data_IF_890036037136
#
_entry.id   IF_890036037136
#
_cell.length_a   1.000
_cell.length_b   1.000
_cell.length_c   1.000
_cell.angle_alpha   90.00
_cell.angle_beta   90.00
_cell.angle_gamma   90.00
#
_symmetry.space_group_name_H-M   'P 1'
#
loop_
_entity.id
_entity.type
_entity.pdbx_description
1 polymer ?
#
# COMPACT_ATOMS: atom_id res chain seq x y z
N UNK A 1 -25.74 -14.47 13.48
CA UNK A 1 -24.64 -14.82 14.59
C UNK A 1 -24.97 -14.02 15.79
N UNK A 2 -24.85 -14.78 16.64
CA UNK A 2 -24.52 -14.00 18.32
C UNK A 2 -24.00 -12.94 18.76
N UNK A 3 -24.38 -12.11 18.99
CA UNK A 3 -23.69 -10.95 19.40
C UNK A 3 -22.76 -11.28 20.30
N UNK A 4 -23.08 -12.40 21.70
CA UNK A 4 -21.75 -12.30 23.01
C UNK A 4 -20.92 -13.41 21.99
N UNK A 5 -21.25 -13.77 20.74
CA UNK A 5 -20.29 -15.16 20.17
C UNK A 5 -19.31 -14.36 19.75
N UNK A 6 -19.40 -13.69 18.69
CA UNK A 6 -18.59 -12.56 18.09
C UNK A 6 -17.90 -11.94 18.81
N UNK A 7 -18.49 -11.00 19.72
CA UNK A 7 -17.37 -10.68 20.84
C UNK A 7 -16.69 -11.63 22.27
N UNK A 8 -16.84 -12.14 21.95
CA UNK A 8 -16.02 -13.62 23.09
C UNK A 8 -14.74 -14.18 21.95
N UNK A 9 -15.13 -14.35 20.42
CA UNK A 9 -13.96 -14.85 19.90
C UNK A 9 -12.95 -13.14 19.64
N UNK A 10 -13.85 -12.30 19.45
CA UNK A 10 -12.64 -11.31 19.53
C UNK A 10 -12.07 -10.85 20.91
N UNK A 11 -12.08 -10.74 22.02
CA UNK A 11 -11.83 -11.02 23.13
C UNK A 11 -10.54 -11.85 23.67
N UNK A 12 -11.10 -13.44 22.91
CA UNK A 12 -9.87 -14.37 22.95
C UNK A 12 -8.43 -13.97 21.17
N UNK A 13 -9.25 -13.49 20.53
CA UNK A 13 -7.87 -12.92 19.41
C UNK A 13 -7.51 -12.45 19.77
N UNK A 14 -7.91 -10.74 20.48
CA UNK A 14 -6.62 -9.88 20.81
C UNK A 14 -5.85 -10.31 22.29
N UNK A 15 -6.08 -11.24 23.17
CA UNK A 15 -5.80 -11.89 24.16
C UNK A 15 -4.45 -12.24 23.60
N UNK A 16 -4.55 -13.45 22.58
CA UNK A 16 -3.96 -14.31 22.04
C UNK A 16 -2.66 -13.51 20.73
N UNK A 17 -2.91 -12.25 20.69
CA UNK A 17 -1.91 -11.14 20.19
C UNK A 17 -1.15 -10.78 21.15
N UNK A 18 -1.90 -10.81 22.41
CA UNK A 18 -0.99 -9.91 23.10
C UNK A 18 -0.27 -11.01 23.83
N UNK A 19 -0.07 -12.19 23.37
CA UNK A 19 0.53 -13.49 23.86
C UNK A 19 0.16 -13.48 25.55
N UNK A 20 -1.55 -13.19 26.35
CA UNK A 20 -1.52 -13.63 27.16
C UNK A 20 -2.64 -14.66 27.39
N UNK A 21 -2.39 -15.14 28.25
CA UNK A 21 -3.08 -16.72 28.98
C UNK A 21 -4.56 -15.74 29.44
N UNK A 22 -5.73 -16.78 29.60
CA UNK A 22 -7.04 -16.62 29.94
C UNK A 22 -6.92 -16.14 31.85
N UNK A 23 -6.01 -17.08 32.72
CA UNK A 23 -5.94 -16.28 33.81
C UNK A 23 -4.97 -15.25 33.83
N UNK A 24 -4.10 -15.07 32.85
CA UNK A 24 -3.43 -13.68 33.25
C UNK A 24 -4.11 -12.05 33.00
N UNK A 25 -5.45 -12.23 31.62
CA UNK A 25 -6.26 -11.50 31.55
C UNK A 25 -7.21 -11.94 32.65
N UNK A 26 -7.37 -12.64 33.22
CA UNK A 26 -8.79 -12.51 34.51
C UNK A 26 -8.14 -11.74 35.19
N UNK A 27 -6.87 -12.09 35.48
CA UNK A 27 -6.14 -11.24 37.03
C UNK A 27 -5.94 -9.95 36.63
N UNK A 28 -5.50 -9.62 35.41
CA UNK A 28 -5.91 -8.00 34.98
C UNK A 28 -7.00 -6.74 35.11
N UNK A 29 -8.26 -8.35 35.09
CA UNK A 29 -9.69 -7.49 34.66
C UNK A 29 -10.68 -7.87 35.92
N UNK A 30 -9.78 -8.19 37.33
CA UNK A 30 -11.02 -8.42 38.36
C UNK A 30 -11.62 -9.53 38.43
N UNK A 31 -11.89 -10.73 37.10
CA UNK A 31 -12.59 -11.36 36.89
C UNK A 31 -12.20 -13.02 36.92
N UNK A 32 -13.06 -13.69 37.03
CA UNK A 32 -12.87 -15.54 37.29
C UNK A 32 -12.10 -16.14 35.82
N UNK A 33 -11.37 -17.00 35.78
CA UNK A 33 -10.93 -17.76 34.98
C UNK A 33 -12.50 -18.33 33.96
N UNK A 34 -12.86 -18.93 35.15
CA UNK A 34 -14.40 -19.61 34.60
C UNK A 34 -15.14 -18.32 33.75
N UNK A 35 -15.23 -17.18 34.37
CA UNK A 35 -16.20 -16.33 33.53
C UNK A 35 -15.76 -15.73 32.21
N UNK A 36 -14.41 -15.17 32.21
CA UNK A 36 -13.73 -15.12 31.35
C UNK A 36 -13.78 -16.15 30.04
N UNK A 37 -13.53 -17.67 30.47
CA UNK A 37 -13.30 -18.59 29.42
C UNK A 37 -15.47 -19.08 28.74
N UNK A 38 -15.96 -18.46 30.10
CA UNK A 38 -17.42 -18.57 29.41
C UNK A 38 -17.94 -17.61 28.56
N UNK A 39 -17.36 -15.96 28.93
CA UNK A 39 -17.30 -15.25 27.90
C UNK A 39 -16.84 -15.63 26.34
N UNK A 40 -15.52 -15.80 26.28
CA UNK A 40 -14.82 -16.00 25.18
C UNK A 40 -15.43 -16.96 23.92
N UNK A 41 -16.86 -17.95 25.11
CA UNK A 41 -17.16 -18.78 24.38
C UNK A 41 -18.41 -18.68 23.90
N UNK A 42 -19.16 -17.79 24.57
CA UNK A 42 -19.96 -17.52 24.35
C UNK A 42 -21.29 -17.93 24.90
N UNK A 43 -20.79 -18.24 26.34
CA UNK A 43 -21.68 -19.06 27.16
C UNK A 43 -22.23 -18.58 28.49
N UNK A 44 -21.49 -17.21 28.80
CA UNK A 44 -21.47 -16.11 29.57
C UNK A 44 -22.57 -14.94 29.04
N UNK A 45 -22.65 -13.62 29.95
CA UNK A 45 -23.07 -12.69 29.25
C UNK A 45 -21.87 -11.74 29.39
N UNK A 46 -22.10 -10.30 28.97
CA UNK A 46 -21.05 -9.16 29.22
C UNK A 46 -21.84 -8.22 29.83
N UNK A 47 -21.56 -7.47 31.02
CA UNK A 47 -22.08 -6.35 31.42
C UNK A 47 -21.16 -5.13 30.68
N UNK A 48 -21.51 -3.49 30.77
CA UNK A 48 -20.80 -2.69 30.30
C UNK A 48 -19.06 -2.78 30.73
N UNK A 49 -19.54 -2.37 32.25
CA UNK A 49 -17.83 -2.40 32.89
C UNK A 49 -17.12 -3.24 32.62
N UNK A 50 -17.85 -4.59 32.55
CA UNK A 50 -16.52 -5.93 32.53
C UNK A 50 -15.93 -5.74 30.66
N UNK A 51 -16.74 -5.30 29.66
CA UNK A 51 -16.64 -4.91 28.08
C UNK A 51 -15.57 -3.62 28.38
N UNK A 52 -15.90 -2.83 28.89
CA UNK A 52 -14.91 -1.54 29.25
C UNK A 52 -13.45 -2.45 30.08
N UNK A 53 -13.35 -2.91 31.23
CA UNK A 53 -12.41 -3.30 31.93
C UNK A 53 -11.65 -4.38 31.02
N UNK A 54 -12.20 -5.66 30.13
CA UNK A 54 -11.15 -5.89 29.16
C UNK A 54 -10.52 -5.27 28.36
N UNK A 55 -11.63 -4.44 27.39
CA UNK A 55 -11.13 -3.48 26.38
C UNK A 55 -9.88 -2.56 26.96
N UNK A 56 -9.86 -1.71 28.36
CA UNK A 56 -8.46 -1.22 28.41
C UNK A 56 -7.57 -2.55 28.99
N UNK A 57 -7.59 -3.36 29.62
CA UNK A 57 -6.78 -4.46 29.70
C UNK A 57 -5.84 -5.01 28.16
N UNK A 58 -6.87 -5.09 27.88
CA UNK A 58 -6.01 -5.14 25.84
C UNK A 58 -5.75 -4.01 25.09
N UNK A 59 -5.68 -2.68 26.03
CA UNK A 59 -5.21 -1.52 25.36
C UNK A 59 -5.80 -0.83 24.00
N UNK A 60 -6.93 -1.47 23.79
CA UNK A 60 -8.01 -1.23 22.89
C UNK A 60 -9.28 -0.39 23.82
N UNK A 61 -9.62 0.80 23.02
CA UNK A 61 -10.61 1.72 23.29
C UNK A 61 -11.70 1.07 23.24
N UNK A 62 -13.12 0.79 24.36
CA UNK A 62 -14.35 0.49 23.97
C UNK A 62 -15.13 0.75 22.63
N UNK A 63 -14.96 1.93 21.86
CA UNK A 63 -15.31 1.87 20.67
C UNK A 63 -14.94 0.82 19.42
N UNK A 64 -13.13 1.40 19.52
CA UNK A 64 -12.90 -0.05 19.01
C UNK A 64 -12.50 -1.42 19.36
N UNK A 65 -13.32 -1.60 20.42
CA UNK A 65 -13.30 -2.56 20.64
C UNK A 65 -14.32 -3.58 20.23
N UNK A 66 -15.64 -3.01 19.84
CA UNK A 66 -16.48 -3.23 20.11
C UNK A 66 -16.63 -3.05 18.26
N UNK A 67 -16.28 -2.03 17.90
CA UNK A 67 -16.16 -1.96 16.15
C UNK A 67 -15.45 -3.15 15.57
N UNK A 68 -14.38 -3.43 16.23
CA UNK A 68 -13.20 -4.49 15.97
C UNK A 68 -13.92 -6.15 15.82
N UNK A 69 -14.67 -6.47 17.05
CA UNK A 69 -15.15 -7.36 17.06
C UNK A 69 -16.65 -7.32 15.67
N UNK A 70 -17.10 -6.54 15.53
CA UNK A 70 -18.46 -6.45 14.35
C UNK A 70 -17.62 -6.53 13.09
N UNK A 71 -16.21 -5.61 12.76
CA UNK A 71 -15.49 -5.78 11.80
C UNK A 71 -16.03 -6.85 10.84
N UNK A 72 -16.18 -7.52 9.64
CA UNK A 72 -16.11 -7.97 9.13
C UNK A 72 -14.86 -9.10 9.27
N UNK A 73 -15.08 -10.27 9.56
CA UNK A 73 -13.81 -11.10 9.49
C UNK A 73 -13.12 -11.38 8.39
N UNK A 74 -11.99 -10.47 8.32
CA UNK A 74 -11.14 -10.36 7.34
C UNK A 74 -11.55 -10.87 5.98
N UNK A 75 -11.86 -9.54 5.60
CA UNK A 75 -12.02 -9.65 4.04
C UNK A 75 -10.51 -9.89 3.19
N UNK A 76 -9.19 -9.41 3.77
CA UNK A 76 -8.10 -9.77 3.92
C UNK A 76 -7.68 -11.43 3.49
N UNK A 77 -8.70 -12.38 3.65
CA UNK A 77 -8.35 -13.39 3.26
C UNK A 77 -8.76 -13.84 2.28
N UNK A 78 -7.89 -13.67 1.15
CA UNK A 78 -8.01 -13.69 -0.20
C UNK A 78 -7.39 -12.19 -1.42
N UNK A 79 -7.01 -11.01 -0.77
CA UNK A 79 -6.46 -9.93 -1.73
C UNK A 79 -5.28 -9.92 -1.00
N UNK A 80 -4.37 -11.18 -1.33
CA UNK A 80 -2.84 -11.30 -1.69
C UNK A 80 -2.36 -11.21 -3.06
N UNK A 81 -1.53 -10.51 -3.15
CA UNK A 81 -0.82 -10.87 -4.52
C UNK A 81 -0.25 -12.00 -4.59
N UNK A 82 -0.27 -12.26 -6.18
CA UNK A 82 0.40 -13.76 -6.68
C UNK A 82 1.79 -13.87 -6.43
N UNK A 83 2.55 -14.25 -5.14
CA UNK A 83 3.59 -14.54 -5.35
C UNK A 83 4.32 -14.82 -6.73
N UNK A 84 3.43 -15.88 -7.94
CA UNK A 84 4.40 -16.29 -9.29
C UNK A 84 4.46 -15.10 -10.24
N UNK A 85 3.83 -13.41 -9.69
CA UNK A 85 3.95 -12.63 -10.79
C UNK A 85 5.00 -11.97 -10.42
N UNK A 86 5.96 -12.48 -9.20
CA UNK A 86 6.96 -11.42 -9.08
C UNK A 86 8.09 -11.86 -10.54
N UNK A 87 9.07 -11.12 -10.66
CA UNK A 87 9.81 -11.74 -11.21
C UNK A 87 11.91 -10.92 -11.05
N UNK A 88 12.06 -12.35 -9.75
CA UNK A 88 13.38 -12.10 -8.86
C UNK A 88 14.59 -11.69 -9.61
N UNK A 89 14.72 -11.32 -10.49
CA UNK A 89 16.24 -11.36 -11.16
C UNK A 89 16.15 -10.00 -11.74
N UNK A 90 14.73 -8.95 -11.85
CA UNK A 90 14.70 -7.65 -11.48
C UNK A 90 15.56 -7.07 -10.60
N UNK A 91 16.77 -5.90 -11.29
CA UNK A 91 17.15 -5.06 -10.17
C UNK A 91 16.47 -4.24 -9.36
N UNK A 92 16.51 -4.29 -8.52
CA UNK A 92 15.85 -3.27 -7.20
C UNK A 92 16.89 -2.45 -6.59
N UNK A 93 15.95 -1.17 -5.81
CA UNK A 93 17.06 -0.57 -4.93
C UNK A 93 18.07 -1.34 -3.91
N UNK A 94 19.01 -0.75 -3.27
CA UNK A 94 19.87 -1.33 -2.53
C UNK A 94 19.06 -1.47 -0.94
N UNK A 95 18.95 -3.14 -0.74
CA UNK A 95 18.87 -3.71 0.33
C UNK A 95 17.36 -4.02 0.32
N UNK A 96 16.68 -3.63 -0.78
CA UNK A 96 14.92 -3.95 -1.07
C UNK A 96 14.81 -5.32 -1.79
N UNK A 97 14.05 -6.07 -1.57
CA UNK A 97 13.50 -7.49 -1.81
C UNK A 97 12.37 -7.81 -1.98
N UNK A 98 12.23 -8.65 -2.68
CA UNK A 98 10.56 -9.09 -3.51
C UNK A 98 9.46 -9.38 -2.30
N UNK A 99 10.17 -9.93 -1.08
CA UNK A 99 9.22 -10.16 0.12
C UNK A 99 8.75 -9.07 0.53
N UNK A 100 9.82 -8.01 0.76
CA UNK A 100 9.56 -6.68 1.24
C UNK A 100 8.09 -6.29 0.25
N UNK A 101 8.28 -6.42 -0.88
CA UNK A 101 7.16 -5.75 -1.70
C UNK A 101 6.17 -5.76 -1.77
N UNK A 102 6.01 -7.62 -1.09
CA UNK A 102 4.92 -8.08 -1.07
C UNK A 102 3.95 -8.15 -0.40
N UNK A 103 5.12 -7.48 0.74
CA UNK A 103 4.15 -7.55 2.54
C UNK A 103 3.78 -5.87 2.20
N UNK A 104 4.38 -5.19 1.59
CA UNK A 104 3.66 -3.92 1.60
C UNK A 104 2.70 -3.41 0.72
N UNK A 105 2.51 -4.27 -0.50
CA UNK A 105 1.78 -4.42 -1.43
C UNK A 105 0.38 -4.94 -0.64
N UNK A 106 0.34 -6.18 -0.04
CA UNK A 106 -0.78 -6.73 0.70
C UNK A 106 -1.41 -5.66 1.96
N UNK A 107 -0.34 -5.53 2.76
CA UNK A 107 -0.56 -4.44 3.84
C UNK A 107 -1.80 -3.44 3.10
N UNK A 108 -0.83 -2.57 1.86
CA UNK A 108 -1.69 -1.43 1.14
C UNK A 108 -3.22 -1.67 0.80
N UNK A 109 -3.52 -3.35 0.42
CA UNK A 109 -4.84 -3.55 -0.15
C UNK A 109 -5.67 -4.17 0.84
N UNK A 110 -4.69 -4.27 2.04
CA UNK A 110 -5.68 -4.47 3.44
C UNK A 110 -6.03 -3.58 4.14
N UNK A 111 -5.83 -2.19 4.30
CA UNK A 111 -5.87 -1.23 4.84
C UNK A 111 -7.10 -0.19 3.47
N UNK A 112 -6.94 -0.64 2.34
CA UNK A 112 -8.05 0.12 1.48
C UNK A 112 -9.30 -1.02 1.99
N UNK A 113 -8.96 -1.91 1.62
CA UNK A 113 -10.58 -2.94 1.91
C UNK A 113 -10.69 -2.66 3.06
N UNK A 114 -10.04 -2.52 4.21
CA UNK A 114 -10.83 -2.52 5.58
C UNK A 114 -11.59 -1.40 5.45
N UNK A 115 -11.14 0.02 5.14
CA UNK A 115 -11.78 1.27 4.64
C UNK A 115 -13.16 1.04 4.26
N UNK A 116 -13.36 0.29 2.60
CA UNK A 116 -14.23 0.32 2.00
C UNK A 116 -15.45 -0.49 2.53
N UNK A 117 -14.53 -1.67 3.64
CA UNK A 117 -15.86 -2.54 3.88
C UNK A 117 -16.70 -1.66 4.77
N UNK A 118 -16.12 -0.93 5.97
CA UNK A 118 -16.93 0.07 7.10
C UNK A 118 -17.41 0.55 6.63
N UNK A 119 -17.36 1.30 5.32
CA UNK A 119 -17.84 2.40 4.40
C UNK A 119 -19.65 1.59 3.82
N UNK A 120 -19.21 0.65 3.02
CA UNK A 120 -20.38 -0.15 2.27
C UNK A 120 -21.01 -1.00 4.11
N UNK A 121 -20.58 -1.48 5.00
CA UNK A 121 -21.38 -1.88 6.13
C UNK A 121 -22.15 -0.21 6.85
N UNK A 122 -21.68 0.55 6.39
CA UNK A 122 -22.68 2.33 6.97
C UNK A 122 -23.35 2.23 5.90
N UNK A 123 -23.70 1.48 4.93
CA UNK A 123 -24.61 1.92 3.87
C UNK A 123 -23.81 3.09 2.77
N UNK A 124 -22.65 3.41 2.90
CA UNK A 124 -22.09 4.51 2.46
C UNK A 124 -21.60 3.97 1.04
N UNK A 125 -20.94 4.22 -0.22
CA UNK A 125 -20.02 3.58 -0.96
C UNK A 125 -18.78 3.49 -0.84
N UNK A 126 -18.16 2.78 -1.86
CA UNK A 126 -16.85 3.49 -1.51
C UNK A 126 -15.71 3.73 -1.71
N UNK A 127 -14.89 4.25 -0.88
CA UNK A 127 -14.25 5.44 -0.78
C UNK A 127 -13.71 5.92 -2.64
N UNK A 128 -13.09 5.06 -3.67
CA UNK A 128 -13.04 6.06 -4.96
C UNK A 128 -13.99 6.58 -5.42
N UNK A 129 -15.37 6.28 -4.97
CA UNK A 129 -16.56 7.11 -5.30
C UNK A 129 -16.68 8.52 -4.89
N UNK A 130 -16.16 8.54 -4.01
CA UNK A 130 -16.20 9.85 -3.08
C UNK A 130 -15.08 11.11 -3.54
N UNK A 131 -13.76 10.28 -4.26
CA UNK A 131 -12.64 11.32 -4.27
C UNK A 131 -12.25 10.83 -5.86
N UNK A 132 -11.58 12.41 -6.52
CA UNK A 132 -11.18 11.76 -8.07
C UNK A 132 -9.99 11.11 -8.20
N UNK A 133 -9.85 10.48 -9.79
CA UNK A 133 -9.43 9.19 -9.27
C UNK A 133 -7.50 9.91 -9.53
N UNK A 134 -7.30 11.17 -9.83
CA UNK A 134 -5.69 11.79 -9.55
C UNK A 134 -5.36 11.72 -7.57
N UNK A 135 -6.60 11.98 -6.99
CA UNK A 135 -6.18 12.22 -5.61
C UNK A 135 -6.53 10.77 -4.85
N UNK A 136 -7.23 9.97 -5.45
CA UNK A 136 -7.09 8.33 -5.15
C UNK A 136 -6.30 7.87 -5.09
N UNK A 137 -5.34 7.81 -6.34
CA UNK A 137 -4.07 7.29 -6.39
C UNK A 137 -3.34 7.78 -5.91
N UNK A 138 -2.90 9.36 -5.65
CA UNK A 138 -2.17 10.34 -4.27
C UNK A 138 -2.29 9.44 -3.24
N UNK A 139 -3.59 9.03 -2.73
CA UNK A 139 -4.02 8.53 -1.47
C UNK A 139 -3.24 6.87 -1.59
N UNK A 140 -3.25 5.94 -3.14
CA UNK A 140 -3.30 4.71 -2.76
C UNK A 140 -1.31 4.75 -2.55
N UNK A 141 -0.48 5.85 -3.33
CA UNK A 141 0.79 6.34 -2.91
C UNK A 141 1.10 6.35 -1.69
N UNK A 142 0.34 7.14 -1.07
CA UNK A 142 1.02 7.44 0.78
C UNK A 142 0.80 5.97 1.34
N UNK A 143 -0.56 5.44 1.12
CA UNK A 143 -0.41 4.10 2.00
C UNK A 143 0.54 2.85 1.69
N UNK A 144 0.59 3.38 0.74
CA UNK A 144 1.78 1.99 -0.26
C UNK A 144 3.71 2.85 0.06
N UNK A 145 3.82 4.08 0.47
CA UNK A 145 4.99 5.06 0.88
C UNK A 145 4.98 4.19 2.71
N UNK A 146 3.86 4.15 3.62
CA UNK A 146 4.02 3.78 4.66
C UNK A 146 4.16 2.11 4.71
N UNK A 147 3.18 1.71 4.04
CA UNK A 147 3.60 -0.03 3.89
C UNK A 147 5.10 -0.04 3.51
N UNK A 148 5.57 0.45 2.49
CA UNK A 148 6.67 0.16 2.50
C UNK A 148 8.02 1.04 3.84
N UNK A 149 7.74 2.02 3.80
CA UNK A 149 8.43 2.32 5.24
C UNK A 149 8.36 1.39 6.66
N UNK A 150 7.22 0.52 6.88
CA UNK A 150 7.02 -0.58 7.79
C UNK A 150 7.25 -2.29 8.09
N UNK A 151 7.31 -2.19 6.21
CA UNK A 151 7.72 -4.10 5.49
C UNK A 151 9.05 -3.74 4.98
N UNK A 152 10.23 -2.96 4.78
CA UNK A 152 11.49 -2.82 4.25
C UNK A 152 12.46 -2.01 4.90
N UNK A 153 13.83 -1.96 4.62
CA UNK A 153 14.55 -1.36 5.00
C UNK A 153 14.91 0.46 4.85
N UNK A 154 13.51 0.15 3.47
CA UNK A 154 13.07 2.23 3.31
C UNK A 154 12.77 2.61 4.63
N UNK A 155 12.56 3.66 4.85
CA UNK A 155 12.26 4.87 5.53
C UNK A 155 11.60 6.01 5.02
N UNK A 156 10.77 6.78 5.91
CA UNK A 156 10.32 7.99 5.60
C UNK A 156 11.07 8.96 5.30
N UNK A 157 11.46 10.04 4.09
CA UNK A 157 12.28 10.88 4.31
C UNK A 157 11.39 12.08 4.95
N UNK A 158 11.77 13.23 5.22
CA UNK A 158 11.44 14.04 6.27
C UNK A 158 10.42 15.19 5.35
N UNK A 159 9.57 15.39 6.38
CA UNK A 159 7.65 15.39 5.35
C UNK A 159 8.28 16.37 4.51
N UNK A 160 7.74 16.88 2.92
CA UNK A 160 7.78 17.36 1.75
C UNK A 160 9.24 16.96 1.06
N UNK A 161 10.52 16.19 2.02
CA UNK A 161 12.04 16.44 0.83
C UNK A 161 11.19 15.20 -0.08
N UNK A 162 12.09 15.44 -1.22
CA UNK A 162 12.43 14.31 -2.00
C UNK A 162 13.80 13.85 -1.51
N UNK A 163 13.65 12.14 -2.25
CA UNK A 163 13.12 11.18 -2.36
C UNK A 163 11.84 11.01 -1.12
N UNK A 164 10.69 10.25 -1.97
CA UNK A 164 9.47 10.26 -0.79
C UNK A 164 10.02 8.57 0.24
N UNK A 165 11.34 7.95 0.27
CA UNK A 165 11.52 6.89 1.14
C UNK A 165 12.97 6.95 0.88
N UNK A 166 13.88 6.89 1.90
CA UNK A 166 15.32 6.48 2.04
C UNK A 166 16.09 5.10 2.62
N UNK A 167 16.57 4.72 1.97
CA UNK A 167 17.29 3.80 3.06
C UNK A 167 18.58 4.22 4.23
N UNK A 168 18.31 4.25 4.99
CA UNK A 168 19.42 4.84 5.46
C UNK A 168 21.20 4.06 5.95
N UNK A 169 20.65 2.86 5.46
CA UNK A 169 21.80 2.06 5.47
C UNK A 169 22.87 2.03 4.46
N UNK A 170 22.42 2.54 3.56
CA UNK A 170 23.36 2.23 2.13
C UNK A 170 23.42 3.80 1.65
N UNK A 171 25.22 4.29 1.86
CA UNK A 171 25.55 5.40 1.28
C UNK A 171 26.37 5.33 0.29
N UNK A 172 25.63 6.07 -0.75
CA UNK A 172 26.54 6.39 -2.46
C UNK A 172 26.82 7.65 -2.15
N UNK A 173 28.29 7.97 -2.35
CA UNK A 173 28.58 9.77 -2.77
C UNK A 173 27.88 10.73 -1.29
N UNK A 174 28.41 10.01 -0.15
CA UNK A 174 27.58 10.60 1.16
C UNK A 174 25.97 10.53 1.10
N UNK A 175 25.33 10.28 0.33
CA UNK A 175 23.68 10.62 0.42
C UNK A 175 23.01 8.97 0.78
N UNK A 176 21.86 9.04 1.13
CA UNK A 176 21.59 7.60 1.28
C UNK A 176 20.48 7.46 0.47
N UNK A 177 20.25 6.12 -0.01
CA UNK A 177 19.52 5.27 -1.63
C UNK A 177 18.46 6.08 -1.75
N UNK A 178 17.68 6.88 -2.17
CA UNK A 178 16.39 7.19 -2.25
C UNK A 178 15.12 6.16 -2.91
N UNK A 179 14.42 6.61 -2.93
CA UNK A 179 13.08 6.16 -3.56
C UNK A 179 12.00 6.64 -3.64
N UNK A 180 11.73 7.25 -4.97
CA UNK A 180 10.21 8.19 -5.16
C UNK A 180 9.06 7.04 -5.60
N UNK A 181 8.18 7.27 -4.80
CA UNK A 181 6.78 6.93 -5.03
C UNK A 181 5.73 6.93 -6.33
N UNK A 182 5.32 6.35 -7.32
CA UNK A 182 4.22 6.85 -7.70
C UNK A 182 3.30 6.07 -7.71
N UNK A 183 1.43 5.53 -7.44
CA UNK A 183 0.53 5.05 -8.14
C UNK A 183 -0.06 5.27 -9.46
N UNK A 184 -0.94 4.57 -9.64
CA UNK A 184 -1.68 5.01 -10.99
C UNK A 184 -2.18 3.50 -11.24
N UNK A 185 -3.48 4.39 -11.69
CA UNK A 185 -4.79 3.30 -12.33
C UNK A 185 -4.33 2.69 -14.08
N UNK A 186 -3.55 3.92 -14.49
CA UNK A 186 -3.87 3.64 -16.10
C UNK A 186 -1.88 2.41 -16.35
N UNK A 187 -2.08 1.61 -16.79
CA UNK A 187 -1.63 0.39 -17.15
C UNK A 187 -0.66 0.73 -17.95
N UNK A 188 0.86 1.00 -17.76
CA UNK A 188 1.78 1.44 -18.83
C UNK A 188 2.22 2.56 -19.13
N UNK A 189 1.70 3.38 -18.08
CA UNK A 189 2.18 4.94 -17.80
C UNK A 189 3.37 4.77 -17.41
N UNK A 190 3.97 5.71 -17.46
CA UNK A 190 5.12 6.57 -17.08
C UNK A 190 4.90 7.57 -15.43
N UNK A 191 6.06 7.32 -15.35
CA UNK A 191 6.27 8.52 -14.16
C UNK A 191 5.94 9.61 -14.78
N UNK A 192 4.83 10.51 -13.21
CA UNK A 192 4.47 11.76 -13.48
C UNK A 192 5.84 12.63 -12.25
N UNK A 193 6.35 13.56 -12.08
CA UNK A 193 6.79 14.41 -11.18
C UNK A 193 6.84 15.72 -11.79
N UNK A 194 6.96 16.50 -10.45
CA UNK A 194 6.45 18.07 -9.67
C UNK A 194 8.32 18.50 -10.69
N UNK A 195 9.56 17.98 -10.12
CA UNK A 195 10.44 18.44 -10.73
C UNK A 195 11.87 17.73 -11.93
N UNK A 196 11.08 15.94 -11.88
CA UNK A 196 11.77 15.10 -12.97
C UNK A 196 12.97 14.95 -12.44
N UNK A 197 13.32 14.57 -10.88
CA UNK A 197 14.46 14.26 -10.63
C UNK A 197 15.56 12.31 -11.41
N UNK A 198 16.51 12.68 -10.42
CA UNK A 198 17.54 11.86 -11.15
C UNK A 198 17.14 10.76 -9.65
N UNK A 199 17.00 9.38 -9.92
CA UNK A 199 17.22 8.02 -8.89
C UNK A 199 16.12 6.83 -9.47
N UNK A 200 15.89 6.69 -8.25
CA UNK A 200 15.04 5.36 -8.17
C UNK A 200 13.57 5.88 -8.38
N UNK A 201 12.78 5.20 -9.54
CA UNK A 201 11.66 5.48 -8.94
C UNK A 201 10.46 4.25 -8.93
N UNK A 202 9.52 4.19 -8.64
CA UNK A 202 8.66 3.15 -8.65
C UNK A 202 6.96 3.48 -8.96
N UNK A 203 6.79 3.05 -10.06
CA UNK A 203 5.64 3.16 -10.63
C UNK A 203 4.21 1.64 -10.41
N UNK A 204 3.63 1.43 -9.74
CA UNK A 204 2.77 0.35 -9.35
C UNK A 204 1.66 1.29 -9.46
N UNK A 205 0.89 -0.03 -10.57
CA UNK A 205 -0.18 0.05 -11.05
C UNK A 205 -1.30 -0.48 -10.31
N UNK A 206 -2.85 0.13 -10.51
CA UNK A 206 -3.48 -1.16 -9.74
C UNK A 206 -5.04 -0.73 -10.47
N UNK A 207 -5.39 -1.92 -10.03
CA UNK A 207 -7.32 -1.90 -10.47
C UNK A 207 -8.35 -0.96 -9.35
N UNK A 208 -9.18 -1.15 -9.78
CA UNK A 208 -10.16 -0.20 -8.22
C UNK A 208 -11.23 -1.41 -8.85
N UNK A 209 -11.47 -2.65 -7.97
CA UNK A 209 -12.30 -3.33 -8.16
C UNK A 209 -13.92 -2.48 -7.93
N UNK A 210 -15.12 -3.04 -9.09
CA UNK A 210 -15.99 -2.25 -9.33
C UNK A 210 -17.24 -2.41 -8.09
N UNK A 211 -17.31 -3.43 -7.88
CA UNK A 211 -18.52 -3.48 -6.23
C UNK A 211 -17.89 -2.86 -5.12
N UNK A 212 -16.15 -2.95 -4.59
CA UNK A 212 -16.32 -2.97 -3.25
C UNK A 212 -15.15 -1.96 -3.35
N UNK A 213 -14.88 -1.16 -4.78
CA UNK A 213 -14.00 0.04 -4.83
C UNK A 213 -12.26 -0.35 -4.00
N UNK A 214 -11.80 -2.12 -3.84
CA UNK A 214 -10.72 -2.78 -3.23
C UNK A 214 -9.84 -2.43 -4.37
N UNK A 215 -8.58 -2.16 -4.03
CA UNK A 215 -7.53 -2.03 -4.53
C UNK A 215 -6.62 -3.10 -4.88
N UNK A 216 -6.53 -3.33 -6.62
CA UNK A 216 -5.33 -4.88 -6.80
C UNK A 216 -4.31 -4.14 -7.36
N UNK A 217 -2.90 -4.72 -6.92
CA UNK A 217 -1.79 -3.93 -7.66
C UNK A 217 -1.84 -4.95 -8.93
N UNK A 218 -1.39 -4.55 -9.85
CA UNK A 218 -0.91 -5.68 -11.17
C UNK A 218 0.17 -5.21 -11.88
N UNK A 219 0.84 -4.34 -11.43
CA UNK A 219 2.53 -3.94 -12.03
C UNK A 219 3.15 -3.25 -11.20
N UNK A 220 4.34 -3.47 -10.84
CA UNK A 220 5.31 -2.56 -10.30
C UNK A 220 6.62 -2.41 -10.90
N UNK A 221 6.87 -0.91 -11.26
CA UNK A 221 7.78 -0.82 -12.59
C UNK A 221 8.82 -0.28 -11.61
N UNK A 222 10.38 -0.87 -11.87
CA UNK A 222 11.32 0.22 -11.05
C UNK A 222 12.61 0.44 -12.39
N UNK A 223 13.07 1.39 -12.06
CA UNK A 223 14.17 2.46 -12.40
C UNK A 223 14.76 3.43 -11.84
N UNK A 224 16.24 3.43 -12.46
CA UNK A 224 17.29 4.33 -12.10
C UNK A 224 16.63 5.15 -13.54
N UNK A 225 15.96 6.75 -13.03
CA UNK A 225 15.97 7.29 -14.15
C UNK A 225 16.71 8.68 -13.90
N UNK A 226 17.46 9.11 -15.05
CA UNK A 226 18.13 10.32 -15.71
C UNK A 226 16.90 11.59 -15.46
N UNK A 227 17.37 12.45 -14.46
CA UNK A 227 16.76 13.63 -14.17
C UNK A 227 17.06 14.77 -15.58
N UNK A 228 15.54 15.75 -15.25
CA UNK A 228 15.30 16.28 -16.42
C UNK A 228 16.64 17.35 -17.55
N UNK A 229 17.86 17.45 -16.13
CA UNK A 229 18.64 18.38 -16.60
C UNK A 229 19.53 17.56 -17.10
N UNK A 230 19.86 16.11 -17.46
CA UNK A 230 20.82 15.44 -17.89
C UNK A 230 20.89 15.34 -19.33
N UNK A 231 21.77 14.93 -19.98
CA UNK A 231 21.83 14.65 -21.14
C UNK A 231 20.97 13.78 -21.90
N UNK A 232 20.88 12.62 -21.04
CA UNK A 232 19.51 11.64 -21.36
C UNK A 232 18.85 11.71 -20.66
N UNK A 233 18.18 12.51 -20.69
CA UNK A 233 16.57 12.56 -19.52
C UNK A 233 15.85 12.02 -19.93
N UNK A 234 15.25 11.06 -18.81
CA UNK A 234 14.46 10.23 -18.67
C UNK A 234 12.76 11.26 -18.75
N UNK A 235 13.25 12.15 -18.69
CA UNK A 235 11.34 13.34 -18.21
C UNK A 235 11.46 14.54 -19.19
N UNK A 236 10.47 14.96 -19.75
CA UNK A 236 9.62 15.87 -20.70
C UNK A 236 9.20 16.78 -20.06
N UNK A 237 9.36 17.81 -19.93
CA UNK A 237 8.70 19.10 -19.17
C UNK A 237 7.35 19.27 -20.01
N UNK A 238 6.22 19.01 -18.95
CA UNK A 238 4.88 19.42 -20.12
C UNK A 238 4.42 20.67 -19.88
N UNK A 239 4.71 21.11 -19.08
CA UNK A 239 3.88 22.49 -18.70
C UNK A 239 2.86 22.39 -17.95
N UNK A 240 2.70 23.52 -16.91
CA UNK A 240 1.60 24.49 -16.09
C UNK A 240 1.31 25.75 -17.22
N UNK A 241 0.20 24.90 -18.06
CA UNK A 241 -0.58 25.59 -18.76
C UNK A 241 -1.92 26.42 -18.14
N UNK A 242 -1.64 27.83 -17.93
CA UNK A 242 -3.29 28.69 -17.76
C UNK A 242 -4.17 27.89 -18.51
N UNK A 243 -4.92 27.24 -18.28
CA UNK A 243 -6.69 27.34 -18.78
C UNK A 243 -7.03 28.03 -19.06
N UNK A 244 -7.16 29.07 -20.00
CA UNK A 244 -7.81 30.39 -20.67
C UNK A 244 -9.08 30.60 -20.41
N UNK A 245 -9.69 29.42 -20.47
CA UNK A 245 -11.57 29.64 -20.11
C UNK A 245 -11.64 29.82 -18.64
N UNK A 246 -11.07 28.82 -17.84
CA UNK A 246 -11.36 28.67 -16.61
C UNK A 246 -10.13 29.92 -15.36
N UNK A 247 -8.61 30.10 -15.89
CA UNK A 247 -7.72 30.47 -15.66
C UNK A 247 -6.71 29.23 -14.45
N UNK A 248 -7.57 28.29 -14.31
CA UNK A 248 -7.51 26.73 -13.59
C UNK A 248 -5.27 27.06 -14.12
N UNK A 249 -4.51 26.77 -13.61
CA UNK A 249 -2.73 26.13 -13.84
C UNK A 249 -2.77 25.13 -13.23
N UNK A 250 -2.25 24.41 -13.64
CA UNK A 250 -1.59 22.91 -12.85
C UNK A 250 -0.17 23.10 -12.79
N UNK A 251 -0.10 21.99 -11.47
CA UNK A 251 1.57 22.50 -11.08
C UNK A 251 2.31 22.16 -12.38
N UNK A 252 3.91 22.88 -11.84
CA UNK A 252 4.51 22.12 -13.16
C UNK A 252 4.66 20.86 -12.82
N UNK A 253 5.20 20.40 -14.10
CA UNK A 253 4.94 18.72 -14.36
C UNK A 253 5.38 18.02 -15.27
N UNK A 254 6.45 16.87 -15.32
CA UNK A 254 7.46 16.33 -15.79
C UNK A 254 6.46 14.88 -16.19
N UNK A 255 6.87 14.31 -17.40
CA UNK A 255 6.28 12.96 -17.37
C UNK A 255 7.38 12.13 -18.16
N UNK A 256 7.71 10.90 -17.91
CA UNK A 256 8.78 10.63 -18.46
C UNK A 256 8.73 10.05 -19.86
N UNK A 257 9.80 10.65 -20.61
CA UNK A 257 10.02 10.33 -21.91
C UNK A 257 9.85 8.54 -22.56
N UNK A 258 9.79 8.30 -23.70
CA UNK A 258 9.41 7.09 -24.25
C UNK A 258 10.34 5.93 -23.97
N UNK A 259 11.79 6.85 -23.82
CA UNK A 259 12.93 6.19 -23.02
C UNK A 259 12.61 5.71 -21.64
N UNK A 260 12.38 6.92 -20.46
CA UNK A 260 11.99 6.67 -19.60
C UNK A 260 10.88 5.56 -19.11
N UNK A 261 10.04 5.67 -19.30
CA UNK A 261 9.11 4.64 -19.77
C UNK A 261 9.47 3.39 -20.24
N UNK A 262 10.06 3.37 -20.85
CA UNK A 262 11.30 2.00 -21.20
C UNK A 262 11.75 1.23 -20.66
N UNK A 263 12.54 1.89 -19.82
CA UNK A 263 13.56 1.61 -18.49
C UNK A 263 12.52 1.41 -17.48
N UNK A 264 11.37 2.17 -17.18
CA UNK A 264 10.32 1.56 -16.08
C UNK A 264 9.92 0.19 -16.24
N UNK A 265 9.70 -0.19 -17.78
CA UNK A 265 8.99 -1.15 -18.41
C UNK A 265 9.89 -2.82 -17.80
N UNK A 266 11.46 -2.74 -18.59
CA UNK A 266 12.20 -3.31 -18.49
C UNK A 266 12.26 -3.60 -16.98
N UNK A 267 12.98 -3.05 -15.78
CA UNK A 267 12.49 -2.98 -14.66
C UNK A 267 10.86 -3.40 -13.72
N UNK A 268 10.29 -4.11 -14.62
CA UNK A 268 8.95 -4.53 -14.04
C UNK A 268 9.28 -6.14 -12.94
N UNK A 269 9.29 -5.96 -11.99
CA UNK A 269 9.43 -6.68 -10.62
C UNK A 269 8.01 -7.53 -10.45
N UNK A 270 7.07 -6.67 -10.68
CA UNK A 270 5.76 -7.83 -10.73
C UNK A 270 4.73 -7.20 -11.86
N UNK A 271 4.66 -8.13 -11.97
CA UNK A 271 3.36 -8.34 -13.67
C UNK A 271 2.99 -9.12 -13.26
N UNK A 272 1.23 -8.94 -13.29
CA UNK A 272 0.14 -9.91 -13.31
C UNK A 272 -0.38 -9.92 -15.04
N UNK A 273 -0.08 -10.72 -15.77
CA UNK A 273 -0.50 -11.08 -17.09
C UNK A 273 -1.90 -11.23 -17.39
N UNK A 274 -2.76 -11.43 -16.87
CA UNK A 274 -4.06 -11.65 -16.47
C UNK A 274 -4.40 -9.94 -16.77
N UNK A 275 -4.56 -9.15 -16.35
CA UNK A 275 -4.82 -7.48 -16.34
C UNK A 275 -3.93 -6.90 -16.92
N UNK A 276 -2.56 -7.31 -17.24
CA UNK A 276 -1.25 -5.96 -18.37
C UNK A 276 -0.82 -7.26 -19.77
N UNK A 277 -1.59 -6.53 -20.61
CA UNK A 277 -0.89 -7.16 -22.05
C UNK A 277 0.22 -6.15 -22.86
N UNK A 278 1.47 -6.31 -23.17
CA UNK A 278 2.40 -5.65 -22.71
C UNK A 278 3.23 -5.28 -23.92
N UNK A 279 2.23 -6.68 -24.75
CA UNK A 279 2.94 -7.15 -26.48
C UNK A 279 2.78 -5.75 -27.43
N UNK A 280 1.82 -4.92 -27.35
CA UNK A 280 1.90 -3.76 -28.10
C UNK A 280 2.84 -2.42 -27.68
N UNK A 281 3.44 -2.65 -26.39
CA UNK A 281 3.82 -1.25 -25.85
C UNK A 281 4.95 -1.25 -26.55
N UNK A 282 5.08 0.19 -27.16
CA UNK A 282 5.70 0.85 -27.73
C UNK A 282 7.10 1.16 -26.80
N UNK A 283 8.19 1.19 -27.21
CA UNK A 283 9.64 0.78 -26.73
C UNK A 283 10.85 2.17 -27.37
N UNK A 284 12.08 2.08 -26.30
CA UNK A 284 12.93 3.66 -27.17
C UNK A 284 13.81 3.02 -25.85
N UNK A 285 14.90 2.73 -26.62
CA UNK A 285 16.43 2.55 -26.15
C UNK A 285 17.59 3.07 -26.35
N UNK A 286 18.45 2.89 -25.66
CA UNK A 286 19.96 3.06 -25.95
C UNK A 286 20.43 1.73 -25.56
N UNK A 287 21.13 0.92 -26.69
CA UNK A 287 21.86 -0.15 -26.26
C UNK A 287 20.47 -1.47 -26.80
N UNK A 288 21.22 -2.87 -26.06
CA UNK A 288 20.61 -3.60 -26.45
C UNK A 288 19.25 -4.05 -25.49
N UNK A 289 18.65 -5.08 -25.39
CA UNK A 289 17.43 -5.45 -24.18
C UNK A 289 17.85 -5.74 -23.15
N UNK A 290 17.82 -5.17 -21.95
CA UNK A 290 18.27 -6.39 -20.84
C UNK A 290 17.75 -7.33 -20.82
N UNK A 291 18.43 -8.37 -19.94
CA UNK A 291 18.20 -9.85 -20.24
C UNK A 291 16.54 -9.96 -18.66
N UNK A 292 16.87 -9.06 -18.10
CA UNK A 292 15.24 -8.61 -17.24
C UNK A 292 14.35 -7.95 -17.67
N UNK A 293 14.54 -7.48 -19.07
CA UNK A 293 13.20 -6.65 -19.28
C UNK A 293 12.15 -7.92 -19.73
N UNK A 294 10.90 -7.42 -19.50
CA UNK A 294 9.52 -7.86 -20.05
C UNK A 294 9.33 -8.32 -21.43
N UNK A 295 10.69 -7.30 -22.33
CA UNK A 295 10.68 -7.49 -23.62
C UNK A 295 11.91 -8.44 -24.18
N UNK A 296 12.54 -8.85 -23.35
CA UNK A 296 13.60 -9.91 -23.48
C UNK A 296 12.90 -11.18 -23.90
#
# INVERSE_FOLDING_TARGET
MDTKVTIGRFIRKLREQKQLTQEQLATKTGITYQHLSGMENGRENFTIDILESLARALVCPLPQFIAGAFAPESTTSGITVNRDYFRPQVPLPPGMKTSHLEAAMNATQSIVARINANLLASGAKPLPEYIQGNNFSGLVSNVFCDALNDHSPYKHNSHQAYPDLINPAVKKGGKPAGLEIKSTIQIGKGGESHNGHSGWHLIACFQIEPLTGNVRFIHLMFAVLNGHSQSEADWTYVGSKVNAATGSRRTETYNTTLAGVTKLRDGSVFLDPTAVNFKRWRQKRTGAVPAYSIFA
#
